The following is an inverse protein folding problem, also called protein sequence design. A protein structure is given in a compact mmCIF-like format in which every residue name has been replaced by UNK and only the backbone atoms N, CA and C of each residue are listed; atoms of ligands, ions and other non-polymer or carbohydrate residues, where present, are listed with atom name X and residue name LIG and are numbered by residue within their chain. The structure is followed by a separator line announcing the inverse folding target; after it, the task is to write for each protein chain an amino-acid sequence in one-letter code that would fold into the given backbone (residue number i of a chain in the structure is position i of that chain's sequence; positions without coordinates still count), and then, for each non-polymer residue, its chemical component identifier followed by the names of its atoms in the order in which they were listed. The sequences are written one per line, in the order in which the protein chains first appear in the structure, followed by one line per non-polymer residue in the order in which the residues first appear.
data_IF_238014049161
#
_entry.id   IF_238014049161
#
_cell.length_a   1.000
_cell.length_b   1.000
_cell.length_c   1.000
_cell.angle_alpha   90.00
_cell.angle_beta   90.00
_cell.angle_gamma   90.00
#
_symmetry.space_group_name_H-M   'P 1'
#
loop_
_entity.id
_entity.type
_entity.pdbx_description
1 polymer ?
#
# COMPACT_ATOMS: atom_id res chain seq x y z
N UNK A 1 -14.69 17.57 -6.02
CA UNK A 1 -14.17 18.86 -6.29
C UNK A 1 -12.89 18.83 -5.97
N UNK A 2 -12.08 18.18 -4.66
CA UNK A 2 -10.60 18.15 -4.87
C UNK A 2 -10.20 17.71 -5.82
N UNK A 3 -10.37 16.17 -6.27
CA UNK A 3 -9.94 15.37 -7.13
C UNK A 3 -9.78 15.98 -8.96
N UNK A 4 -10.92 16.75 -8.99
CA UNK A 4 -11.27 17.95 -9.97
C UNK A 4 -9.86 18.82 -10.22
N UNK A 5 -9.50 19.63 -8.96
CA UNK A 5 -8.73 20.71 -8.59
C UNK A 5 -7.29 19.71 -8.42
N UNK A 6 -6.96 18.77 -8.76
CA UNK A 6 -5.80 18.09 -8.55
C UNK A 6 -5.31 17.79 -6.96
N UNK A 7 -6.33 18.18 -6.38
CA UNK A 7 -5.92 18.68 -4.76
C UNK A 7 -5.46 17.25 -4.08
N UNK A 8 -6.27 16.20 -4.53
CA UNK A 8 -6.37 15.06 -4.26
C UNK A 8 -6.30 13.91 -5.26
N UNK A 9 -5.79 12.38 -5.22
CA UNK A 9 -6.23 11.27 -5.83
C UNK A 9 -6.97 10.76 -5.44
N UNK A 10 -7.49 9.47 -6.44
CA UNK A 10 -8.44 8.69 -6.11
C UNK A 10 -7.50 7.04 -6.39
N UNK A 11 -8.05 6.53 -5.28
CA UNK A 11 -8.23 4.98 -5.44
C UNK A 11 -9.20 4.53 -4.57
N UNK A 12 -9.16 2.91 -4.72
CA UNK A 12 -10.40 2.70 -4.59
C UNK A 12 -10.37 1.01 -3.30
N UNK A 13 -10.74 1.13 -2.36
CA UNK A 13 -10.75 -0.06 -1.56
C UNK A 13 -12.04 -0.95 -1.60
N UNK A 14 -12.12 -1.99 -1.89
CA UNK A 14 -13.41 -2.83 -1.99
C UNK A 14 -14.50 -2.89 -0.73
N UNK A 15 -15.27 -3.06 -0.82
CA UNK A 15 -16.69 -3.49 -1.75
C UNK A 15 -16.63 -1.56 -2.20
N UNK A 16 -16.47 -0.36 -1.85
CA UNK A 16 -16.95 0.70 -2.09
C UNK A 16 -16.79 1.28 -3.10
N UNK A 17 -17.29 0.94 -4.56
CA UNK A 17 -17.11 1.43 -5.69
C UNK A 17 -18.12 2.54 -6.17
N UNK A 18 -19.21 2.90 -5.50
CA UNK A 18 -20.22 4.07 -5.87
C UNK A 18 -20.21 5.34 -6.80
N UNK A 19 -18.67 5.71 -6.91
CA UNK A 19 -18.52 6.85 -7.43
C UNK A 19 -16.77 6.67 -8.37
N UNK A 20 -16.51 5.40 -8.49
CA UNK A 20 -15.70 4.86 -9.08
C UNK A 20 -15.05 5.71 -10.34
N UNK A 21 -15.96 5.21 -11.16
CA UNK A 21 -16.15 6.03 -12.66
C UNK A 21 -15.98 7.76 -12.90
N UNK A 22 -16.59 8.23 -11.92
CA UNK A 22 -16.48 9.79 -11.97
C UNK A 22 -15.29 10.14 -11.58
N UNK A 23 -14.69 9.75 -10.02
CA UNK A 23 -13.72 9.81 -9.91
C UNK A 23 -12.31 9.76 -10.44
N UNK A 24 -12.42 8.97 -11.18
CA UNK A 24 -11.33 8.15 -12.46
C UNK A 24 -11.73 9.94 -13.48
N UNK A 25 -12.64 9.76 -13.65
CA UNK A 25 -12.38 10.78 -15.08
C UNK A 25 -12.39 12.03 -14.32
N UNK A 26 -12.41 12.56 -13.39
CA UNK A 26 -12.59 13.81 -12.69
C UNK A 26 -10.66 13.83 -12.70
N UNK A 27 -10.08 12.66 -11.98
CA UNK A 27 -8.45 12.65 -11.84
C UNK A 27 -8.11 12.36 -13.32
N UNK A 28 -8.30 12.33 -14.68
CA UNK A 28 -8.04 12.08 -15.87
C UNK A 28 -7.94 13.52 -16.07
N UNK A 29 -9.22 14.48 -15.94
CA UNK A 29 -9.06 15.90 -16.60
C UNK A 29 -8.18 16.08 -15.64
N UNK A 30 -7.94 16.47 -14.46
CA UNK A 30 -6.46 16.96 -13.82
C UNK A 30 -5.75 17.11 -14.13
N UNK A 31 -4.79 15.47 -14.19
CA UNK A 31 -3.79 14.87 -14.97
C UNK A 31 -3.78 15.45 -16.77
N UNK A 32 -4.64 15.63 -17.46
CA UNK A 32 -5.12 16.02 -18.53
C UNK A 32 -4.48 17.52 -18.70
N UNK A 33 -4.59 18.48 -17.17
CA UNK A 33 -4.70 19.70 -17.29
C UNK A 33 -3.57 20.57 -16.57
N UNK A 34 -2.47 19.23 -16.16
CA UNK A 34 -1.31 18.97 -15.01
C UNK A 34 -1.72 20.13 -14.23
N UNK A 35 -2.73 19.80 -13.13
CA UNK A 35 -3.30 21.00 -12.01
C UNK A 35 -2.51 20.33 -10.54
N UNK A 36 -2.56 21.13 -9.58
CA UNK A 36 -2.16 20.60 -8.16
C UNK A 36 -1.24 19.56 -8.37
N UNK A 37 -1.53 18.37 -7.82
CA UNK A 37 0.03 17.34 -7.62
C UNK A 37 -0.23 16.87 -9.19
N UNK A 38 -0.68 17.07 -9.87
CA UNK A 38 -0.31 16.77 -11.52
C UNK A 38 0.45 17.29 -12.06
N UNK A 39 0.65 18.96 -11.71
CA UNK A 39 1.64 20.21 -12.18
C UNK A 39 3.29 19.69 -12.64
N UNK A 40 4.15 19.84 -13.12
CA UNK A 40 5.47 19.89 -13.96
C UNK A 40 6.10 19.70 -11.96
N UNK A 41 5.55 20.15 -11.15
CA UNK A 41 6.43 20.20 -9.45
C UNK A 41 5.90 18.93 -8.73
N UNK A 42 4.61 18.86 -9.13
CA UNK A 42 3.58 17.60 -8.61
C UNK A 42 5.00 16.16 -9.26
N UNK A 43 5.64 15.29 -8.05
CA UNK A 43 5.81 14.22 -7.89
C UNK A 43 5.11 12.86 -7.71
N UNK A 44 3.53 13.27 -8.18
CA UNK A 44 2.53 12.08 -8.11
C UNK A 44 3.41 10.89 -8.75
N UNK A 45 3.62 9.54 -8.54
CA UNK A 45 4.23 8.42 -8.82
C UNK A 45 3.11 7.51 -9.29
N UNK A 46 3.14 6.80 -10.70
CA UNK A 46 2.09 5.87 -10.90
C UNK A 46 1.62 4.97 -9.93
N UNK A 47 2.44 4.70 -9.39
CA UNK A 47 2.11 3.08 -8.34
C UNK A 47 2.97 4.60 -7.08
N UNK A 48 1.69 4.25 -6.09
CA UNK A 48 1.82 4.28 -4.41
C UNK A 48 1.71 3.37 -3.74
N UNK A 49 2.55 3.44 -2.77
CA UNK A 49 2.49 2.53 -1.11
C UNK A 49 1.54 3.62 -0.47
N UNK A 50 0.26 3.46 -0.34
CA UNK A 50 -0.71 4.19 0.59
C UNK A 50 -0.97 3.43 1.80
N UNK A 51 -0.53 2.42 2.31
CA UNK A 51 -0.81 2.01 3.58
C UNK A 51 0.38 0.98 4.04
N UNK A 52 0.94 0.92 5.04
CA UNK A 52 1.84 -0.23 5.79
C UNK A 52 1.25 -0.27 6.80
N UNK A 53 0.86 -1.62 6.95
CA UNK A 53 0.09 -2.16 8.56
C UNK A 53 0.93 -3.27 9.17
N UNK A 54 1.55 -2.62 10.08
CA UNK A 54 1.97 -3.96 10.46
C UNK A 54 1.83 -5.24 11.54
N UNK A 55 1.23 -6.30 11.59
CA UNK A 55 0.73 -7.40 12.18
C UNK A 55 0.53 -6.56 14.04
N UNK A 56 -0.43 -6.58 14.41
CA UNK A 56 -1.30 -6.57 15.49
C UNK A 56 -1.63 -7.61 16.30
N UNK A 57 -1.23 -8.17 17.22
CA UNK A 57 -1.55 -9.51 17.75
C UNK A 57 -2.67 -9.08 18.83
N UNK A 58 -3.05 -7.65 19.21
CA UNK A 58 -4.36 -7.68 19.45
C UNK A 58 -5.89 -7.35 18.52
N UNK A 59 -5.35 -7.25 17.28
CA UNK A 59 -6.65 -7.29 16.45
C UNK A 59 -6.37 -8.95 15.64
N UNK A 60 -7.75 -9.18 15.35
CA UNK A 60 -8.24 -10.24 14.38
C UNK A 60 -8.38 -9.63 12.74
N UNK A 61 -7.50 -9.07 12.39
CA UNK A 61 -6.99 -8.69 11.24
C UNK A 61 -7.44 -10.00 10.17
N UNK A 62 -8.21 -9.70 8.91
CA UNK A 62 -8.10 -10.21 8.00
C UNK A 62 -6.41 -10.47 6.99
N UNK A 63 -6.20 -9.42 7.44
CA UNK A 63 -4.50 -9.61 6.75
C UNK A 63 -3.63 -9.28 8.30
N UNK A 64 -2.51 -10.18 8.91
CA UNK A 64 -2.26 -10.38 9.81
C UNK A 64 -0.81 -8.81 9.80
N UNK A 65 -0.57 -8.73 8.81
CA UNK A 65 0.63 -7.68 8.43
C UNK A 65 0.14 -7.52 6.47
N UNK A 66 0.46 -6.34 6.34
CA UNK A 66 0.23 -6.11 4.76
C UNK A 66 0.26 -4.76 4.40
N UNK A 67 0.88 -4.30 3.38
CA UNK A 67 1.66 -3.26 2.35
C UNK A 67 0.33 -3.26 1.18
N UNK A 68 -0.28 -2.03 1.03
CA UNK A 68 -1.27 -1.56 0.18
C UNK A 68 -0.35 -0.39 -0.64
N UNK A 69 -0.55 -0.94 -1.68
CA UNK A 69 0.11 -0.30 -3.08
C UNK A 69 -1.44 0.02 -4.01
N UNK A 70 -1.46 1.80 -4.56
CA UNK A 70 -2.58 2.00 -5.28
C UNK A 70 -1.74 2.74 -7.06
N UNK A 71 -2.29 2.23 -8.08
CA UNK A 71 -2.42 2.65 -9.39
C UNK A 71 -2.82 4.04 -9.51
N UNK A 72 -1.65 4.52 -9.36
CA UNK A 72 -2.55 6.68 -9.53
C UNK A 72 -2.55 6.96 -10.80
N UNK A 73 -1.97 6.41 -11.97
CA UNK A 73 -1.91 6.75 -13.20
C UNK A 73 -3.41 6.30 -14.01
N UNK A 74 -3.80 6.44 -15.24
CA UNK A 74 -4.79 6.73 -16.06
C UNK A 74 -4.54 5.20 -17.08
N UNK A 75 -3.35 4.06 -16.54
CA UNK A 75 -3.29 3.45 -17.36
C UNK A 75 -3.25 2.09 -16.20
N UNK A 76 -3.40 0.93 -16.84
CA UNK A 76 -3.44 -0.41 -16.04
C UNK A 76 -2.18 -0.64 -16.19
N UNK A 77 -1.58 -0.69 -15.03
CA UNK A 77 0.41 -1.52 -15.01
C UNK A 77 -0.15 -2.78 -14.76
N UNK A 78 0.92 -3.86 -15.51
CA UNK A 78 1.41 -4.77 -15.04
C UNK A 78 1.95 -4.73 -14.17
N UNK A 79 2.03 -5.66 -12.92
CA UNK A 79 3.39 -5.87 -11.69
C UNK A 79 4.22 -6.54 -11.89
N UNK A 80 4.27 -7.55 -12.96
CA UNK A 80 5.34 -8.75 -13.35
C UNK A 80 7.08 -7.85 -13.15
N UNK A 81 7.24 -8.45 -12.16
CA UNK A 81 8.57 -7.94 -11.91
C UNK A 81 8.77 -6.98 -10.97
N UNK A 82 7.50 -6.35 -10.71
CA UNK A 82 8.14 -5.16 -9.40
C UNK A 82 8.00 -6.10 -7.91
N UNK A 83 9.32 -5.39 -7.36
CA UNK A 83 9.88 -6.15 -5.77
C UNK A 83 8.88 -5.13 -4.91
N UNK A 84 8.25 -5.51 -3.98
CA UNK A 84 8.26 -5.20 -2.28
C UNK A 84 9.24 -5.47 -1.72
N UNK A 85 9.91 -4.50 -0.85
CA UNK A 85 10.80 -4.83 0.32
C UNK A 85 11.11 -3.99 1.17
N UNK A 86 11.44 -4.69 2.33
CA UNK A 86 11.45 -3.76 3.57
C UNK A 86 13.31 -3.31 4.34
N UNK A 87 13.30 -2.92 5.06
CA UNK A 87 14.77 -2.39 5.70
C UNK A 87 15.30 -3.57 6.07
N UNK A 88 15.06 -4.81 6.23
CA UNK A 88 15.72 -6.16 6.83
C UNK A 88 15.70 -6.95 5.39
N UNK A 89 15.82 -6.28 4.11
CA UNK A 89 15.89 -7.39 3.22
C UNK A 89 15.43 -8.19 2.54
N UNK A 90 14.09 -8.47 3.20
CA UNK A 90 13.01 -9.21 2.90
C UNK A 90 12.14 -8.60 1.36
N UNK A 91 11.73 -9.89 0.41
CA UNK A 91 11.67 -9.30 -0.41
C UNK A 91 10.14 -9.89 -0.96
N UNK A 92 9.36 -9.32 -1.42
CA UNK A 92 8.52 -10.20 -2.45
C UNK A 92 8.15 -9.64 -3.87
N UNK A 93 8.18 -10.14 -4.93
CA UNK A 93 7.93 -10.49 -6.06
C UNK A 93 6.57 -10.42 -6.70
N UNK A 94 6.15 -9.49 -7.23
CA UNK A 94 4.65 -9.93 -7.49
C UNK A 94 4.59 -10.21 -8.60
N UNK A 95 3.63 -11.16 -8.71
CA UNK A 95 3.22 -12.32 -10.00
C UNK A 95 2.78 -11.36 -10.71
N UNK A 96 2.64 -12.04 -12.26
CA UNK A 96 2.13 -11.45 -13.61
C UNK A 96 0.24 -10.55 -13.54
N UNK A 97 -0.02 -10.10 -12.76
CA UNK A 97 -1.08 -9.22 -11.96
C UNK A 97 -1.08 -7.89 -12.98
N UNK A 98 -2.44 -7.35 -13.07
CA UNK A 98 -2.75 -6.06 -13.78
C UNK A 98 -3.35 -5.28 -13.01
N UNK A 99 -3.08 -4.22 -12.57
CA UNK A 99 -4.08 -3.13 -11.77
C UNK A 99 -4.26 -1.89 -12.60
N UNK A 100 -5.97 -2.27 -13.06
CA UNK A 100 -6.31 -0.67 -13.64
C UNK A 100 -6.33 0.22 -12.74
N UNK A 101 -6.56 1.63 -13.58
CA UNK A 101 -6.27 3.05 -12.85
C UNK A 101 -7.29 2.64 -11.13
N UNK A 102 -7.18 3.43 -10.30
CA UNK A 102 -7.55 3.45 -9.15
C UNK A 102 -8.02 2.22 -8.73
N UNK A 103 -7.36 0.54 -8.53
CA UNK A 103 -7.09 -0.21 -8.33
C UNK A 103 -5.92 -0.26 -7.36
N UNK A 104 -6.11 -1.09 -5.90
CA UNK A 104 -5.14 -1.32 -4.98
C UNK A 104 -5.05 -2.81 -4.74
N UNK A 105 -3.45 -3.22 -4.82
CA UNK A 105 -2.52 -4.26 -4.40
C UNK A 105 -2.21 -4.69 -2.96
N UNK A 106 -2.88 -5.26 -2.11
CA UNK A 106 -2.40 -5.74 -1.02
C UNK A 106 -1.09 -6.75 -0.98
N UNK A 107 -0.49 -6.75 -0.80
CA UNK A 107 0.91 -7.23 -0.38
C UNK A 107 0.51 -7.89 1.45
N UNK A 108 -0.05 -9.29 1.48
CA UNK A 108 0.21 -9.24 3.18
C UNK A 108 1.20 -10.25 3.01
N UNK A 109 1.84 -10.40 4.66
CA UNK A 109 2.62 -11.18 4.80
C UNK A 109 2.18 -12.68 4.94
N UNK A 110 2.49 -13.57 4.85
CA UNK A 110 2.03 -15.17 4.82
C UNK A 110 2.05 -15.50 3.68
N UNK A 111 0.91 -17.10 3.93
CA UNK A 111 0.42 -17.88 3.14
C UNK A 111 -1.06 -17.45 2.78
N UNK A 112 -1.38 -17.70 1.73
CA UNK A 112 -2.81 -18.06 1.16
C UNK A 112 -2.87 -18.05 -0.44
N UNK A 113 -4.09 -17.64 -1.04
CA UNK A 113 -4.48 -17.40 -2.25
C UNK A 113 -4.53 -16.23 -3.25
N UNK A 114 -3.43 -16.09 -4.12
CA UNK A 114 -3.37 -14.78 -4.77
C UNK A 114 -4.77 -14.72 -5.45
N UNK A 115 -5.42 -13.30 -6.12
CA UNK A 115 -6.10 -12.94 -6.79
C UNK A 115 -6.97 -11.51 -6.72
N UNK A 116 -8.30 -11.99 -6.72
CA UNK A 116 -9.29 -10.61 -6.90
C UNK A 116 -9.79 -10.98 -4.86
N UNK A 117 -9.32 -9.67 -3.94
CA UNK A 117 -10.33 -9.87 -2.70
C UNK A 117 -11.72 -9.22 -3.00
N UNK A 118 -11.49 -8.39 -3.48
CA UNK A 118 -12.99 -7.83 -4.38
C UNK A 118 -12.72 -6.69 -5.27
N UNK A 119 -13.90 -6.62 -5.80
CA UNK A 119 -14.03 -5.29 -7.52
C UNK A 119 -12.88 -4.18 -7.15
N UNK A 120 -11.92 -3.82 -7.47
CA UNK A 120 -10.75 -2.66 -7.12
C UNK A 120 -9.71 -3.17 -6.28
N UNK A 121 -9.71 -4.57 -5.97
CA UNK A 121 -8.43 -5.16 -4.87
C UNK A 121 -8.06 -6.09 -5.03
N UNK A 122 -6.90 -6.42 -5.65
CA UNK A 122 -5.90 -7.78 -5.72
C UNK A 122 -5.39 -7.68 -4.26
N UNK A 123 -4.98 -9.09 -4.15
CA UNK A 123 -4.07 -9.60 -3.25
C UNK A 123 -2.96 -10.13 -3.72
N UNK A 124 -1.88 -10.33 -3.38
CA UNK A 124 -0.58 -11.05 -3.37
C UNK A 124 0.11 -11.52 -1.91
N UNK A 125 0.36 -12.78 -2.08
CA UNK A 125 0.28 -13.39 -0.77
C UNK A 125 2.04 -13.52 -0.71
N UNK A 126 2.80 -12.91 0.22
CA UNK A 126 4.43 -12.27 0.48
C UNK A 126 5.02 -13.50 1.72
N UNK A 127 4.79 -15.03 1.54
CA UNK A 127 5.28 -15.61 2.62
C UNK A 127 6.49 -15.09 3.31
N UNK A 128 7.33 -14.14 2.76
CA UNK A 128 8.97 -14.39 3.06
C UNK A 128 9.42 -12.81 3.83
N UNK A 129 8.09 -12.11 3.63
CA UNK A 129 8.10 -10.22 3.58
C UNK A 129 6.95 -10.32 5.27
N UNK A 130 8.31 -10.09 6.03
CA UNK A 130 7.63 -9.72 7.71
C UNK A 130 7.84 -8.44 7.98
N UNK A 131 7.15 -7.68 8.72
CA UNK A 131 7.33 -6.11 8.78
C UNK A 131 7.53 -5.64 10.36
N UNK A 132 8.56 -4.95 10.71
CA UNK A 132 8.83 -4.72 12.23
C UNK A 132 7.53 -3.93 12.47
N UNK A 133 6.97 -4.70 13.81
CA UNK A 133 5.60 -4.00 14.20
C UNK A 133 6.23 -2.07 15.01
N UNK A 134 7.58 -1.90 15.30
CA UNK A 134 7.93 -0.54 15.95
C UNK A 134 7.97 0.23 14.69
N UNK A 135 9.10 -0.05 13.74
CA UNK A 135 8.86 0.86 12.74
C UNK A 135 9.77 0.25 11.63
N UNK A 136 9.55 0.61 10.47
CA UNK A 136 10.06 -0.20 9.11
C UNK A 136 9.46 0.94 7.72
N UNK A 137 10.12 0.49 6.53
CA UNK A 137 10.39 1.57 5.91
C UNK A 137 9.64 -0.26 4.29
N UNK A 138 8.97 0.48 3.78
CA UNK A 138 8.87 -0.01 2.51
C UNK A 138 8.90 0.15 1.40
N UNK A 139 9.67 -0.49 0.42
CA UNK A 139 10.44 0.13 -0.91
C UNK A 139 9.75 -0.52 -1.65
N UNK A 140 9.19 0.26 -2.66
CA UNK A 140 8.48 -0.43 -4.23
C UNK A 140 9.61 -0.13 -5.31
N UNK A 141 10.48 -1.04 -6.00
CA UNK A 141 11.03 -0.92 -7.11
C UNK A 141 10.84 -1.87 -8.21
N UNK A 142 10.25 -1.21 -9.56
CA UNK A 142 9.97 -1.43 -10.64
C UNK A 142 11.21 -2.73 -11.57
N UNK A 143 10.74 -3.29 -12.45
CA UNK A 143 11.45 -4.21 -13.52
C UNK A 143 12.96 -4.02 -13.41
N UNK A 144 12.96 -2.72 -13.89
CA UNK A 144 14.44 -1.99 -14.04
C UNK A 144 15.40 -1.78 -12.74
N UNK A 145 14.88 -2.01 -11.39
CA UNK A 145 15.48 -2.09 -10.33
C UNK A 145 15.76 -0.66 -10.05
N UNK A 146 14.64 0.79 -10.65
CA UNK A 146 14.92 1.66 -9.98
C UNK A 146 13.49 1.98 -9.06
N UNK A 147 13.93 2.71 -8.07
CA UNK A 147 12.94 3.21 -6.50
C UNK A 147 11.60 3.64 -7.53
N UNK A 148 10.47 3.10 -7.19
CA UNK A 148 9.05 3.20 -7.23
C UNK A 148 8.87 4.61 -6.24
N UNK A 149 8.48 3.94 -5.36
CA UNK A 149 7.87 4.60 -4.10
C UNK A 149 8.66 4.02 -2.74
N UNK A 150 8.48 5.12 -1.80
CA UNK A 150 8.89 4.29 -0.13
C UNK A 150 7.88 5.07 0.69
N UNK A 151 7.51 3.68 1.65
CA UNK A 151 6.75 4.13 2.81
C UNK A 151 7.21 3.90 4.31
N UNK A 152 7.77 5.12 4.93
CA UNK A 152 8.32 4.97 6.38
C UNK A 152 6.78 4.86 7.26
N UNK A 153 7.05 4.29 7.96
CA UNK A 153 6.08 3.89 8.88
C UNK A 153 6.67 3.92 10.64
N UNK A 154 6.45 4.51 11.54
CA UNK A 154 6.70 4.08 13.28
C UNK A 154 5.40 3.82 14.10
N UNK A 155 5.54 2.22 14.22
CA UNK A 155 4.42 1.83 15.43
C UNK A 155 4.07 2.67 16.54
N UNK A 156 3.12 2.30 17.47
CA UNK A 156 2.53 2.79 18.67
C UNK A 156 3.79 1.60 19.08
N UNK A 157 4.51 2.11 20.06
CA UNK A 157 5.07 1.36 20.85
C UNK A 157 4.24 0.59 21.97
N UNK A 158 4.75 -0.09 21.85
CA UNK A 158 3.02 -1.26 22.96
C UNK A 158 4.18 -1.20 23.81
N UNK A 159 4.02 -0.04 24.93
CA UNK A 159 4.72 0.09 26.30
C UNK A 159 4.13 -1.72 27.07
N UNK A 160 5.18 -2.54 26.95
CA UNK A 160 5.12 -4.01 27.60
C UNK A 160 4.94 -3.86 29.11
N UNK A 161 4.21 -4.84 29.80
CA UNK A 161 3.40 -4.68 31.01
C UNK A 161 4.48 -4.28 31.89
N UNK A 162 4.73 -3.41 32.42
CA UNK A 162 5.65 -2.58 33.46
C UNK A 162 5.87 -4.19 34.65
N UNK A 163 7.10 -4.04 34.81
CA UNK A 163 7.36 -5.37 35.92
C UNK A 163 7.48 -4.18 36.88
N UNK A 164 5.88 -3.94 37.47
CA UNK A 164 6.30 -3.71 38.84
C UNK A 164 5.64 -4.75 39.75
N UNK A 165 6.14 -5.79 40.07
CA UNK A 165 6.01 -6.30 40.78
C UNK A 165 7.18 -6.95 41.61
N UNK A 166 8.03 -6.06 42.32
CA UNK A 166 8.71 -6.14 43.27
C UNK A 166 7.46 -6.85 45.02
N UNK A 167 7.12 -8.25 44.72
CA UNK A 167 6.92 -8.86 46.02
C UNK A 167 7.87 -8.42 46.90
N UNK A 168 7.52 -8.08 48.16
CA UNK A 168 7.82 -7.80 49.32
C UNK A 168 7.90 -9.57 50.00
N UNK A 169 8.54 -10.02 50.01
CA UNK A 169 8.91 -11.06 51.34
C UNK A 169 8.47 -10.71 52.02
N UNK A 170 8.15 -11.36 53.12
CA UNK A 170 8.11 -10.94 54.63
C UNK A 170 8.18 -13.10 55.20
#
# INVERSE_FOLDING_TARGET
RLVQEGLAHAFFIGPNQKHHALLLRLQAEAQQHKVGIWSARGRVRDLKITTAHPADPTQDDQYPSYVRIANLSNATIKLAGYVLSNEGGQRCLFPDVSMDPGYTVIASSGSGTDGVAAKGQLVVHCSELAWDPSEDTAFLTNPSRSLVDTFHYKGKRVRGPSSRYKGKAR
#
